data_IF_845288626817
#
_entry.id   IF_845288626817
#
_cell.length_a   1.000
_cell.length_b   1.000
_cell.length_c   1.000
_cell.angle_alpha   90.00
_cell.angle_beta   90.00
_cell.angle_gamma   90.00
#
_symmetry.space_group_name_H-M   'P 1'
#
loop_
_entity.id
_entity.type
_entity.pdbx_description
1 polymer ?
#
# COMPACT_ATOMS: atom_id res chain seq x y z
N UNK A 1 -0.09 -7.79 -6.97
CA UNK A 1 0.16 -6.41 -6.21
C UNK A 1 0.60 -6.96 -4.64
N UNK A 2 1.55 -5.94 -4.29
CA UNK A 2 1.86 -6.01 -3.22
C UNK A 2 1.69 -4.43 -2.16
N UNK A 3 2.08 -4.39 -0.90
CA UNK A 3 2.26 -2.76 -0.53
C UNK A 3 3.09 -2.95 0.82
N UNK A 4 4.07 -2.35 1.14
CA UNK A 4 4.87 -2.19 2.77
C UNK A 4 3.67 -1.05 3.80
N UNK A 5 3.88 -1.43 4.48
CA UNK A 5 3.19 -0.57 6.21
C UNK A 5 3.86 -0.86 6.97
N UNK A 6 3.30 0.00 8.24
CA UNK A 6 4.13 0.10 9.41
C UNK A 6 3.76 -1.03 10.27
N UNK A 7 2.92 -2.35 9.69
CA UNK A 7 2.76 -3.22 10.53
C UNK A 7 1.15 -3.18 10.98
N UNK A 8 0.90 -3.73 12.36
CA UNK A 8 0.01 -3.65 13.10
C UNK A 8 0.01 -3.04 14.35
N UNK A 9 -1.13 -1.79 15.04
CA UNK A 9 -0.42 -1.55 16.30
C UNK A 9 -1.63 -1.68 17.30
N UNK A 10 -2.90 -2.28 16.92
CA UNK A 10 -3.85 -2.55 17.70
C UNK A 10 -3.71 -4.03 17.58
N UNK A 11 -4.08 -4.75 18.73
CA UNK A 11 -4.26 -5.83 19.06
C UNK A 11 -5.55 -6.40 19.55
N UNK A 12 -6.58 -7.62 19.09
CA UNK A 12 -7.34 -8.03 19.67
C UNK A 12 -7.99 -8.30 20.87
N UNK A 13 -8.48 -7.03 21.72
CA UNK A 13 -8.84 -8.22 23.14
C UNK A 13 -9.79 -8.49 23.54
N UNK A 14 -10.21 -9.40 22.30
CA UNK A 14 -11.81 -10.29 22.36
C UNK A 14 -11.68 -10.98 21.08
N UNK A 15 -12.66 -11.53 21.18
CA UNK A 15 -12.78 -12.38 19.33
C UNK A 15 -13.74 -11.43 19.03
N UNK A 16 -12.90 -10.60 18.05
CA UNK A 16 -13.64 -9.62 16.87
C UNK A 16 -13.43 -10.08 15.69
N UNK A 17 -14.24 -9.56 14.79
CA UNK A 17 -14.36 -10.16 13.15
C UNK A 17 -13.02 -9.54 12.62
N UNK A 18 -12.76 -9.92 11.59
CA UNK A 18 -11.40 -9.73 10.90
C UNK A 18 -11.42 -8.20 10.12
N UNK A 19 -13.09 -8.67 9.60
CA UNK A 19 -13.03 -6.72 9.40
C UNK A 19 -12.88 -5.50 10.20
N UNK A 20 -12.92 -5.57 11.23
CA UNK A 20 -12.50 -4.44 12.11
C UNK A 20 -11.69 -4.03 12.97
N UNK A 21 -10.78 -5.45 12.70
CA UNK A 21 -9.38 -5.48 13.51
C UNK A 21 -8.62 -4.96 11.84
N UNK A 22 -8.92 -4.94 10.60
CA UNK A 22 -8.17 -4.39 9.72
C UNK A 22 -8.65 -2.94 9.80
N UNK A 23 -9.88 -2.11 9.75
CA UNK A 23 -10.45 -0.97 10.18
C UNK A 23 -9.78 -0.21 10.95
N UNK A 24 -9.16 -1.06 12.02
CA UNK A 24 -8.31 -0.42 13.09
C UNK A 24 -6.94 -0.08 12.50
N UNK A 25 -6.51 -1.04 12.21
CA UNK A 25 -4.88 -0.59 11.81
C UNK A 25 -4.75 0.07 10.66
N UNK A 26 -5.39 -0.19 9.36
CA UNK A 26 -5.80 0.60 8.19
C UNK A 26 -6.03 2.05 8.19
N UNK A 27 -6.72 2.38 9.40
CA UNK A 27 -7.04 4.14 9.09
C UNK A 27 -5.88 4.79 9.84
N UNK A 28 -5.33 4.54 10.75
CA UNK A 28 -4.49 5.32 11.77
C UNK A 28 -2.83 5.24 11.04
N UNK A 29 -2.76 4.13 9.97
CA UNK A 29 -1.36 3.73 9.30
C UNK A 29 -1.19 4.53 8.05
N UNK A 30 0.08 4.52 7.81
CA UNK A 30 -0.24 5.01 6.29
C UNK A 30 0.74 4.39 5.72
N UNK A 31 0.25 3.74 4.47
CA UNK A 31 1.01 3.24 3.14
C UNK A 31 2.39 3.97 2.90
N UNK A 32 3.14 2.77 2.88
CA UNK A 32 4.86 3.32 2.56
C UNK A 32 5.37 3.26 0.91
N UNK A 33 4.87 1.42 0.34
CA UNK A 33 4.97 1.18 -0.82
C UNK A 33 3.87 1.06 -1.59
N UNK A 34 3.62 0.52 -2.46
CA UNK A 34 2.81 -0.27 -3.54
C UNK A 34 3.66 -0.77 -4.91
N UNK A 35 3.72 -1.70 -4.78
CA UNK A 35 4.08 -2.77 -6.17
C UNK A 35 2.90 -3.21 -7.12
N UNK A 36 3.33 -2.54 -8.30
CA UNK A 36 2.05 -3.34 -9.38
C UNK A 36 2.86 -3.72 -10.04
N UNK A 37 2.47 -4.78 -10.55
CA UNK A 37 3.16 -5.71 -11.38
C UNK A 37 1.97 -6.25 -12.54
N UNK A 38 2.31 -6.62 -13.76
CA UNK A 38 1.17 -6.42 -14.73
C UNK A 38 1.68 -7.29 -15.70
N UNK A 39 0.58 -8.25 -16.04
CA UNK A 39 0.56 -9.43 -16.42
C UNK A 39 -0.30 -9.72 -17.94
N UNK A 40 -0.71 -10.47 -18.71
CA UNK A 40 -1.93 -10.76 -19.47
C UNK A 40 -2.45 -11.72 -18.69
N UNK A 41 -3.74 -12.27 -19.68
CA UNK A 41 -4.55 -13.24 -18.89
C UNK A 41 -3.86 -15.09 -19.15
N UNK A 42 -2.56 -14.77 -19.88
CA UNK A 42 -1.17 -16.03 -19.80
C UNK A 42 -0.82 -15.78 -19.06
N UNK A 43 -0.32 -14.90 -18.09
CA UNK A 43 0.71 -14.58 -17.22
C UNK A 43 2.05 -14.20 -18.03
N UNK A 44 1.98 -13.90 -19.38
CA UNK A 44 3.28 -12.51 -20.09
C UNK A 44 2.96 -11.47 -19.18
N UNK A 45 4.44 -11.24 -19.20
CA UNK A 45 4.84 -9.34 -18.87
C UNK A 45 4.95 -8.75 -20.26
N UNK A 46 4.38 -7.30 -19.97
CA UNK A 46 4.23 -6.64 -21.18
C UNK A 46 5.67 -6.35 -21.22
N UNK A 47 6.22 -6.14 -22.82
CA UNK A 47 7.52 -5.68 -23.02
C UNK A 47 7.88 -4.86 -22.30
N UNK A 48 9.36 -4.24 -22.05
CA UNK A 48 10.42 -3.33 -20.97
C UNK A 48 10.03 -3.82 -20.05
N UNK A 49 8.86 -3.14 -18.65
CA UNK A 49 8.69 -2.89 -17.56
C UNK A 49 7.39 -3.49 -17.34
N UNK A 50 7.13 -4.65 -16.24
CA UNK A 50 6.27 -5.13 -15.80
C UNK A 50 5.73 -5.11 -14.45
N UNK A 51 6.85 -4.54 -13.71
CA UNK A 51 6.45 -4.03 -12.31
C UNK A 51 6.89 -2.50 -12.03
N UNK A 52 6.30 -2.03 -11.25
CA UNK A 52 6.08 -0.34 -10.92
C UNK A 52 6.39 -0.37 -9.40
N UNK A 53 7.13 0.36 -8.67
CA UNK A 53 7.57 0.16 -6.84
C UNK A 53 7.28 1.46 -7.10
N UNK A 54 6.23 2.04 -6.36
CA UNK A 54 5.66 3.55 -6.18
C UNK A 54 5.95 3.48 -4.75
N UNK A 55 6.57 4.51 -4.19
CA UNK A 55 6.84 4.98 -2.73
C UNK A 55 5.85 6.44 -2.48
N UNK A 56 5.40 6.45 -1.69
CA UNK A 56 4.81 7.46 -0.85
C UNK A 56 5.33 8.01 0.42
N UNK A 57 4.99 9.09 0.37
CA UNK A 57 5.39 10.28 1.25
C UNK A 57 5.33 9.47 2.72
N UNK A 58 6.20 8.95 3.86
CA UNK A 58 6.05 8.71 5.25
C UNK A 58 7.56 9.41 5.62
N UNK A 59 6.98 10.30 6.89
CA UNK A 59 7.64 10.32 7.87
C UNK A 59 7.65 9.84 9.06
N UNK A 60 8.83 9.56 9.61
CA UNK A 60 9.17 8.30 10.99
C UNK A 60 9.14 9.57 12.47
N UNK A 61 9.24 10.88 11.96
CA UNK A 61 9.12 11.68 13.39
C UNK A 61 7.52 11.92 13.54
N UNK A 62 6.58 11.81 12.49
CA UNK A 62 4.88 12.34 11.81
C UNK A 62 4.45 11.48 12.35
N UNK A 63 4.26 10.35 11.63
CA UNK A 63 3.71 9.14 10.94
C UNK A 63 3.75 7.70 12.46
N UNK A 64 2.75 7.23 12.43
CA UNK A 64 2.32 6.44 13.40
C UNK A 64 3.09 4.90 12.84
N UNK A 65 4.19 4.46 13.70
CA UNK A 65 4.37 2.95 12.85
C UNK A 65 4.88 1.85 14.52
N UNK A 66 5.31 0.89 14.16
CA UNK A 66 5.57 0.23 14.84
C UNK A 66 7.42 0.18 15.09
N UNK A 67 8.12 0.24 16.34
CA UNK A 67 9.56 -0.03 16.20
C UNK A 67 10.59 -0.99 15.33
N UNK A 68 9.61 -2.00 15.41
CA UNK A 68 10.24 -3.09 14.79
C UNK A 68 9.57 -3.12 13.42
N UNK A 69 8.94 -2.28 12.76
CA UNK A 69 8.86 -2.06 11.34
C UNK A 69 9.60 -1.46 10.82
N UNK A 70 10.15 -0.24 11.83
CA UNK A 70 11.54 1.09 11.50
C UNK A 70 12.61 -0.13 10.67
N UNK A 71 12.77 -0.43 12.03
CA UNK A 71 14.30 -1.63 11.76
C UNK A 71 14.15 -2.12 11.00
N UNK A 72 13.21 -3.34 11.03
CA UNK A 72 13.08 -4.11 9.66
C UNK A 72 13.44 -3.18 7.99
N UNK A 73 12.25 -2.11 8.19
CA UNK A 73 12.48 -1.22 6.76
C UNK A 73 14.00 -1.04 6.33
N UNK A 74 14.74 -0.17 8.10
CA UNK A 74 16.28 0.38 8.00
C UNK A 74 17.01 -1.25 7.60
N UNK A 75 16.78 -1.92 8.03
CA UNK A 75 17.81 -3.72 7.42
C UNK A 75 17.53 -3.82 6.06
N UNK A 76 15.83 -3.66 5.60
CA UNK A 76 16.14 -3.90 4.14
C UNK A 76 16.57 -2.70 2.91
N UNK A 77 17.46 -1.75 3.89
CA UNK A 77 18.00 -0.81 2.74
C UNK A 77 17.13 0.34 2.39
N UNK A 78 15.77 0.57 3.63
CA UNK A 78 14.98 1.86 2.88
C UNK A 78 15.19 2.74 3.52
N UNK A 79 16.20 3.78 3.07
CA UNK A 79 16.83 5.14 3.36
C UNK A 79 15.50 6.23 3.67
N UNK A 80 14.82 6.03 5.04
CA UNK A 80 13.58 7.41 4.96
C UNK A 80 14.62 8.71 4.33
N UNK A 81 15.71 8.71 4.71
CA UNK A 81 15.79 10.46 4.48
C UNK A 81 15.80 10.78 2.51
N UNK A 82 16.44 9.56 1.49
CA UNK A 82 16.54 9.58 0.17
C UNK A 82 15.09 9.67 -0.10
N UNK A 83 13.72 9.73 0.50
CA UNK A 83 12.68 9.78 0.38
C UNK A 83 11.87 11.18 -0.89
N UNK A 84 12.76 12.15 0.21
CA UNK A 84 12.23 13.33 -0.02
C UNK A 84 12.34 13.77 -1.50
N UNK A 85 13.06 13.81 -2.12
CA UNK A 85 13.16 13.80 -3.85
C UNK A 85 12.41 13.19 -5.17
N UNK A 86 11.67 12.14 -4.61
CA UNK A 86 10.83 10.82 -5.56
C UNK A 86 9.84 10.04 -4.87
N UNK A 87 9.43 10.74 -3.12
CA UNK A 87 7.86 10.74 -2.90
C UNK A 87 6.83 10.99 -3.83
N UNK A 88 5.53 9.88 -4.04
CA UNK A 88 3.84 10.31 -4.43
C UNK A 88 3.73 10.83 -2.85
N UNK A 89 2.39 12.02 -3.54
CA UNK A 89 0.84 11.78 -2.64
C UNK A 89 0.24 10.89 -2.67
N UNK A 90 -0.24 10.17 -1.79
CA UNK A 90 -1.03 9.01 -1.79
C UNK A 90 -2.41 10.25 -2.58
N UNK A 91 -3.14 10.89 -2.20
CA UNK A 91 -4.22 11.69 -3.10
C UNK A 91 -3.60 11.47 -4.44
N UNK A 92 -2.39 12.21 -4.83
CA UNK A 92 -2.51 12.52 -6.14
C UNK A 92 -2.23 10.86 -6.76
N UNK A 93 -1.55 10.31 -6.44
CA UNK A 93 -1.91 8.67 -7.02
C UNK A 93 -3.14 8.09 -6.93
N UNK A 94 -3.85 7.96 -6.05
CA UNK A 94 -5.59 7.71 -5.62
C UNK A 94 -5.95 8.55 -7.12
N UNK A 95 -6.10 9.81 -7.00
CA UNK A 95 -6.77 10.91 -8.81
C UNK A 95 -6.31 9.92 -9.75
N UNK A 96 -4.98 9.88 -10.12
CA UNK A 96 -4.55 9.26 -11.22
C UNK A 96 -5.14 7.49 -11.48
N UNK A 97 -5.00 6.66 -10.01
CA UNK A 97 -5.94 5.37 -10.46
C UNK A 97 -6.88 5.28 -10.79
N UNK A 98 -7.75 6.11 -10.02
CA UNK A 98 -8.87 6.66 -10.86
C UNK A 98 -9.61 6.76 -12.08
N UNK A 99 -8.36 7.51 -12.70
CA UNK A 99 -9.05 7.81 -13.95
C UNK A 99 -8.04 6.83 -15.09
N UNK A 100 -7.30 5.84 -14.79
CA UNK A 100 -6.22 5.09 -15.50
C UNK A 100 -6.68 4.00 -16.31
N UNK A 101 -8.35 3.72 -15.59
CA UNK A 101 -8.92 2.62 -16.27
C UNK A 101 -8.69 1.17 -15.50
N UNK A 102 -7.37 1.66 -13.93
CA UNK A 102 -7.43 0.34 -13.79
C UNK A 102 -8.19 -0.60 -12.71
N UNK A 103 -8.79 0.76 -12.01
CA UNK A 103 -10.19 0.47 -10.74
C UNK A 103 -11.21 0.38 -11.87
N UNK A 104 -12.46 0.08 -11.42
CA UNK A 104 -13.48 0.37 -12.20
C UNK A 104 -13.93 -0.10 -13.00
N UNK A 105 -12.74 -1.21 -14.17
CA UNK A 105 -13.24 -1.65 -14.86
C UNK A 105 -13.19 -3.38 -14.57
N UNK A 106 -14.30 -3.56 -15.53
CA UNK A 106 -14.35 -5.19 -15.46
C UNK A 106 -13.47 -6.01 -16.50
N UNK A 107 -12.36 -5.46 -16.94
CA UNK A 107 -11.36 -6.17 -17.99
C UNK A 107 -9.99 -6.20 -17.00
N UNK A 108 -9.97 -5.88 -16.18
CA UNK A 108 -8.51 -5.90 -14.74
C UNK A 108 -8.59 -6.64 -13.38
N UNK A 109 -7.91 -7.52 -13.65
CA UNK A 109 -8.16 -8.47 -12.34
C UNK A 109 -6.84 -8.32 -11.49
N UNK A 110 -7.43 -8.15 -10.08
CA UNK A 110 -6.44 -7.67 -9.29
C UNK A 110 -6.16 -8.86 -8.40
N UNK A 111 -4.96 -9.38 -8.41
CA UNK A 111 -3.98 -10.66 -7.86
C UNK A 111 -3.48 -9.58 -6.62
N UNK A 112 -3.93 -9.63 -5.60
CA UNK A 112 -3.50 -8.95 -4.07
C UNK A 112 -2.35 -10.43 -3.67
N UNK A 113 -1.54 -10.48 -2.96
CA UNK A 113 -0.36 -11.31 -1.79
C UNK A 113 -1.51 -11.32 -0.97
N UNK A 114 -1.46 -10.11 -0.07
CA UNK A 114 -1.97 -10.36 1.47
C UNK A 114 -3.37 -9.50 1.41
N UNK A 115 -4.49 -10.04 0.39
CA UNK A 115 -5.82 -9.63 0.12
C UNK A 115 -6.68 -8.04 1.23
N UNK A 116 -6.42 -8.85 2.63
CA UNK A 116 -7.17 -8.13 3.63
C UNK A 116 -6.78 -6.75 3.56
N UNK A 117 -4.92 -6.47 3.52
CA UNK A 117 -4.80 -5.38 4.09
C UNK A 117 -4.34 -4.78 2.98
N UNK A 118 -4.12 -4.85 1.67
CA UNK A 118 -4.07 -4.03 0.65
C UNK A 118 -5.06 -3.57 0.09
N UNK A 119 -6.48 -4.44 0.19
CA UNK A 119 -7.42 -4.01 -0.85
C UNK A 119 -7.97 -2.50 0.73
N UNK A 120 -7.80 -3.29 1.79
CA UNK A 120 -8.08 -2.11 2.62
C UNK A 120 -7.22 -0.82 2.44
N UNK A 121 -5.80 -0.99 2.48
CA UNK A 121 -5.24 0.66 1.90
C UNK A 121 -5.62 0.71 0.99
N UNK A 122 -5.80 -0.07 -0.31
CA UNK A 122 -6.32 0.47 -2.19
C UNK A 122 -7.90 1.51 -1.83
N UNK A 123 -8.52 0.88 -0.69
CA UNK A 123 -9.64 1.70 -0.22
C UNK A 123 -9.99 2.74 0.14
N UNK A 124 -8.60 2.64 1.33
CA UNK A 124 -8.75 3.98 1.93
C UNK A 124 -7.92 5.00 1.05
N UNK A 125 -7.34 4.91 0.13
CA UNK A 125 -6.89 5.90 -0.75
C UNK A 125 -7.73 6.59 -1.77
N UNK A 126 -8.54 5.50 -2.08
CA UNK A 126 -9.55 5.94 -3.05
C UNK A 126 -10.79 6.53 -2.52
N UNK A 127 -10.91 6.22 -1.34
CA UNK A 127 -11.82 7.17 -0.30
C UNK A 127 -11.28 8.05 -0.02
N UNK A 128 -10.53 8.38 -0.31
CA UNK A 128 -9.51 10.33 -0.11
C UNK A 128 -9.85 10.30 2.02
N UNK A 129 -9.32 9.06 2.53
CA UNK A 129 -9.37 8.75 4.14
C UNK A 129 -7.82 8.82 4.12
N UNK A 130 -6.73 9.48 3.89
CA UNK A 130 -5.33 8.91 3.80
C UNK A 130 -4.89 10.29 4.55
#
# INVERSE_FOLDING_TARGET
MGMEFPGMVDRPIREITCTWLLRCNVNPLKVIQLDLTFVDEDGHPPPNYSTWQLIFKFCNMEDTHTQTFIELLTNSGHHFKKHDEKVIQPYEFARLLMTSGMVLSKCVWWLPIQCGYELGYMLKMLADEN
#
